data_IF_759289538378
#
_entry.id   IF_759289538378
#
_cell.length_a   1.000
_cell.length_b   1.000
_cell.length_c   1.000
_cell.angle_alpha   90.00
_cell.angle_beta   90.00
_cell.angle_gamma   90.00
#
_symmetry.space_group_name_H-M   'P 1'
#
loop_
_entity.id
_entity.type
_entity.pdbx_description
1 polymer ?
#
# COMPACT_ATOMS: atom_id res chain seq x y z
N UNK A 1 -40.62 -18.38 -35.57
CA UNK A 1 -40.65 -20.19 -35.17
C UNK A 1 -40.34 -20.43 -36.58
N UNK A 2 -38.73 -21.44 -36.54
CA UNK A 2 -38.32 -22.85 -37.47
C UNK A 2 -37.78 -22.45 -38.80
N UNK A 3 -36.96 -22.80 -38.66
CA UNK A 3 -35.05 -23.02 -38.98
C UNK A 3 -34.69 -23.00 -40.83
N UNK A 4 -33.45 -22.71 -40.60
CA UNK A 4 -32.57 -23.73 -41.74
C UNK A 4 -31.46 -24.01 -41.35
N UNK A 5 -30.37 -24.55 -40.54
CA UNK A 5 -30.02 -25.80 -41.27
C UNK A 5 -29.19 -25.88 -42.49
N UNK A 6 -27.99 -26.20 -42.03
CA UNK A 6 -26.82 -27.01 -42.99
C UNK A 6 -25.26 -26.18 -42.82
N UNK A 7 -24.42 -26.58 -42.18
CA UNK A 7 -23.34 -27.93 -42.41
C UNK A 7 -22.53 -27.95 -43.40
N UNK A 8 -20.88 -28.16 -43.19
CA UNK A 8 -19.65 -28.50 -43.57
C UNK A 8 -19.17 -27.29 -44.79
N UNK A 9 -17.81 -26.92 -43.42
CA UNK A 9 -16.85 -27.58 -44.47
C UNK A 9 -14.99 -27.65 -43.39
N UNK A 10 -15.06 -28.76 -43.03
CA UNK A 10 -14.00 -28.61 -42.70
C UNK A 10 -12.69 -28.44 -43.48
N UNK A 11 -11.31 -27.79 -43.22
CA UNK A 11 -10.30 -28.08 -43.82
C UNK A 11 -8.85 -28.40 -42.63
N UNK A 12 -8.69 -28.74 -42.60
CA UNK A 12 -7.53 -29.03 -42.03
C UNK A 12 -6.04 -28.06 -43.36
N UNK A 13 -5.45 -26.99 -42.40
CA UNK A 13 -4.36 -26.66 -43.17
C UNK A 13 -3.34 -26.96 -42.03
N UNK A 14 -2.04 -27.78 -42.52
CA UNK A 14 -1.25 -27.73 -41.92
C UNK A 14 -0.20 -26.98 -42.35
N UNK A 15 0.18 -25.40 -42.20
CA UNK A 15 1.47 -25.10 -41.86
C UNK A 15 2.29 -24.53 -41.48
N UNK A 16 3.60 -25.36 -41.20
CA UNK A 16 5.13 -25.02 -40.37
C UNK A 16 5.02 -23.89 -40.42
N UNK A 17 5.55 -22.92 -39.29
CA UNK A 17 6.60 -21.90 -39.87
C UNK A 17 7.87 -22.55 -39.48
N UNK A 18 8.70 -22.70 -40.99
CA UNK A 18 10.21 -23.08 -41.47
C UNK A 18 11.14 -21.85 -39.92
N UNK A 19 12.08 -22.51 -39.51
CA UNK A 19 13.03 -22.26 -39.18
C UNK A 19 13.96 -21.57 -40.29
N UNK A 20 13.74 -20.00 -40.29
CA UNK A 20 14.88 -19.30 -40.88
C UNK A 20 16.07 -19.39 -40.19
N UNK A 21 17.06 -20.63 -40.72
CA UNK A 21 18.50 -20.04 -40.31
C UNK A 21 18.62 -18.52 -40.76
N UNK A 22 18.95 -17.77 -40.30
CA UNK A 22 18.85 -16.35 -40.54
C UNK A 22 20.13 -16.24 -39.75
N UNK A 23 21.45 -15.79 -40.41
CA UNK A 23 22.81 -15.77 -39.95
C UNK A 23 23.00 -14.55 -39.45
N UNK A 24 23.28 -14.70 -37.61
CA UNK A 24 23.38 -13.79 -36.83
C UNK A 24 24.30 -13.67 -36.61
N UNK A 25 24.46 -11.91 -37.37
CA UNK A 25 25.27 -10.59 -36.95
C UNK A 25 26.10 -10.50 -35.49
N UNK A 26 26.96 -10.54 -34.94
CA UNK A 26 27.63 -10.25 -34.12
C UNK A 26 27.26 -8.89 -33.78
N UNK A 27 25.76 -8.73 -32.44
CA UNK A 27 26.16 -7.40 -32.09
C UNK A 27 24.87 -6.97 -31.94
N UNK A 28 23.65 -7.67 -31.97
CA UNK A 28 22.29 -7.55 -31.68
C UNK A 28 22.35 -7.71 -30.22
N UNK A 29 21.83 -6.78 -29.39
CA UNK A 29 21.23 -6.25 -28.16
C UNK A 29 20.65 -7.20 -27.63
N UNK A 30 20.76 -7.46 -26.29
CA UNK A 30 19.86 -8.88 -25.70
C UNK A 30 18.32 -9.09 -25.93
N UNK A 31 18.04 -10.15 -25.69
CA UNK A 31 16.74 -10.06 -25.94
C UNK A 31 16.04 -9.85 -25.42
N UNK A 32 14.39 -8.90 -25.30
CA UNK A 32 13.44 -7.88 -24.75
C UNK A 32 13.41 -9.15 -23.31
N UNK A 33 12.70 -8.70 -22.29
CA UNK A 33 12.77 -9.19 -21.39
C UNK A 33 11.25 -10.04 -21.43
N UNK A 34 11.17 -11.21 -21.06
CA UNK A 34 9.98 -11.84 -21.25
C UNK A 34 8.71 -11.77 -20.08
N UNK A 35 8.01 -12.44 -20.38
CA UNK A 35 6.99 -11.95 -19.52
C UNK A 35 6.91 -12.15 -18.32
N UNK A 36 7.67 -13.27 -17.64
CA UNK A 36 8.26 -13.46 -16.28
C UNK A 36 9.05 -12.53 -15.60
N UNK A 37 9.70 -11.86 -16.05
CA UNK A 37 10.36 -10.46 -15.54
C UNK A 37 10.49 -9.33 -15.57
N UNK A 38 8.82 -9.20 -16.30
CA UNK A 38 8.16 -7.97 -16.43
C UNK A 38 6.78 -7.89 -15.25
N UNK A 39 6.40 -9.41 -15.03
CA UNK A 39 5.81 -9.42 -13.50
C UNK A 39 6.68 -9.62 -12.39
N UNK A 40 7.88 -9.44 -12.23
CA UNK A 40 8.83 -9.81 -11.05
C UNK A 40 8.86 -8.41 -10.58
N UNK A 41 9.19 -7.61 -11.69
CA UNK A 41 9.50 -5.90 -11.94
C UNK A 41 8.24 -5.34 -11.11
N UNK A 42 7.25 -5.88 -12.24
CA UNK A 42 5.74 -4.91 -11.39
C UNK A 42 5.76 -5.17 -10.11
N UNK A 43 5.73 -6.39 -9.44
CA UNK A 43 5.29 -6.84 -8.15
C UNK A 43 6.87 -6.51 -7.24
N UNK A 44 7.96 -6.10 -7.45
CA UNK A 44 8.89 -5.58 -7.17
C UNK A 44 8.77 -4.20 -6.49
N UNK A 45 8.14 -3.37 -7.59
CA UNK A 45 8.28 -2.31 -7.55
C UNK A 45 6.76 -1.84 -6.89
N UNK A 46 5.69 -2.39 -6.94
CA UNK A 46 4.29 -2.44 -6.28
C UNK A 46 4.67 -2.38 -4.66
N UNK A 47 5.31 -3.33 -4.45
CA UNK A 47 5.91 -3.60 -3.07
C UNK A 47 6.51 -2.85 -2.54
N UNK A 48 7.80 -1.90 -2.89
CA UNK A 48 8.26 -0.98 -2.79
C UNK A 48 7.38 0.46 -2.54
N UNK A 49 7.09 0.74 -3.64
CA UNK A 49 5.88 2.01 -3.14
C UNK A 49 4.90 1.53 -2.02
N UNK A 50 4.06 0.31 -1.82
CA UNK A 50 3.38 0.41 -0.26
C UNK A 50 4.19 0.59 0.31
N UNK A 51 5.47 -0.17 0.64
CA UNK A 51 6.11 0.00 1.96
C UNK A 51 6.85 1.27 2.00
N UNK A 52 7.14 2.33 0.94
CA UNK A 52 7.33 3.53 0.84
C UNK A 52 5.94 4.50 1.30
N UNK A 53 4.27 4.11 1.34
CA UNK A 53 3.42 5.09 1.75
C UNK A 53 3.14 4.64 3.09
N UNK A 54 3.85 3.25 3.44
CA UNK A 54 3.35 3.16 4.91
C UNK A 54 4.41 3.31 5.54
N UNK A 55 5.59 3.92 5.67
CA UNK A 55 6.83 4.16 6.37
C UNK A 55 6.36 6.01 6.73
N UNK A 56 5.73 6.88 5.41
CA UNK A 56 5.01 8.30 5.40
C UNK A 56 3.52 8.34 6.23
N UNK A 57 2.88 6.97 5.99
CA UNK A 57 1.87 6.92 6.98
C UNK A 57 1.87 6.81 8.24
N UNK A 58 3.04 6.45 9.22
CA UNK A 58 3.38 6.15 9.75
C UNK A 58 3.45 7.24 10.98
N UNK A 59 5.07 8.00 9.88
CA UNK A 59 5.36 9.16 10.27
C UNK A 59 4.45 10.28 10.83
N UNK A 60 2.88 10.40 9.77
CA UNK A 60 2.56 11.30 9.47
C UNK A 60 1.45 11.71 11.17
N UNK A 61 1.28 9.56 11.06
CA UNK A 61 0.24 9.50 12.00
C UNK A 61 1.42 10.15 13.50
N UNK A 62 2.32 9.34 13.79
CA UNK A 62 3.36 9.63 15.04
C UNK A 62 3.39 11.33 14.96
N UNK A 63 3.42 11.91 13.93
CA UNK A 63 3.43 13.79 14.41
C UNK A 63 2.44 14.04 14.81
N UNK A 64 0.83 13.65 14.40
CA UNK A 64 0.02 14.34 14.83
C UNK A 64 -0.64 13.61 16.39
N UNK A 65 -0.22 12.93 16.47
CA UNK A 65 0.20 12.04 18.32
C UNK A 65 0.73 12.92 18.86
N UNK A 66 2.17 12.93 18.55
CA UNK A 66 2.94 13.59 19.13
C UNK A 66 2.70 14.88 19.60
N UNK A 67 2.00 15.79 18.42
CA UNK A 67 1.39 17.31 18.23
C UNK A 67 0.08 17.55 19.70
N UNK A 68 -0.68 16.42 19.50
CA UNK A 68 -1.58 16.07 20.63
C UNK A 68 -1.39 15.83 21.77
N UNK A 69 0.22 15.53 22.00
CA UNK A 69 0.68 15.12 23.35
C UNK A 69 1.36 16.66 24.07
N UNK A 70 1.94 17.22 23.47
CA UNK A 70 2.77 18.47 23.52
C UNK A 70 2.14 19.45 23.94
N UNK A 71 0.57 19.20 23.84
CA UNK A 71 0.00 20.42 23.95
C UNK A 71 -1.09 19.86 25.14
N UNK A 72 -1.16 18.74 25.51
CA UNK A 72 -2.06 18.27 26.73
C UNK A 72 -1.93 19.33 27.82
N UNK A 73 -3.44 19.40 28.44
CA UNK A 73 -4.01 20.21 29.49
C UNK A 73 -4.19 21.63 28.74
N UNK A 74 -3.90 21.83 27.36
CA UNK A 74 -3.82 23.16 27.24
C UNK A 74 -5.09 23.27 25.87
N UNK A 75 -6.39 23.67 25.76
CA UNK A 75 -7.21 23.91 25.08
C UNK A 75 -7.33 25.30 24.77
N UNK A 76 -7.31 25.46 22.99
CA UNK A 76 -7.23 26.70 22.63
C UNK A 76 -7.63 26.48 21.13
N UNK A 77 -8.64 27.52 20.59
CA UNK A 77 -8.89 27.14 19.11
C UNK A 77 -7.67 26.77 17.94
N UNK A 78 -6.27 27.57 18.41
CA UNK A 78 -5.35 27.65 17.79
C UNK A 78 -4.95 26.15 17.37
N UNK A 79 -4.51 25.49 18.92
CA UNK A 79 -3.83 24.33 19.26
C UNK A 79 -4.94 23.15 18.92
N UNK A 80 -6.33 23.06 18.78
CA UNK A 80 -7.08 22.34 18.20
C UNK A 80 -7.35 21.91 16.45
N UNK A 81 -7.02 23.51 15.90
CA UNK A 81 -7.14 23.25 14.52
C UNK A 81 -5.63 22.65 14.03
N UNK A 82 -4.42 22.74 14.92
CA UNK A 82 -3.33 22.47 15.06
C UNK A 82 -3.25 20.67 14.91
N UNK A 83 -4.14 19.94 15.38
CA UNK A 83 -3.86 19.13 15.88
C UNK A 83 -5.12 18.21 14.71
N UNK A 84 -6.23 19.03 14.87
CA UNK A 84 -7.05 18.46 13.11
C UNK A 84 -6.27 18.44 11.62
N UNK A 85 -5.44 19.68 11.27
CA UNK A 85 -4.51 19.84 10.27
C UNK A 85 -3.33 18.38 10.52
N UNK A 86 -3.01 18.29 11.37
CA UNK A 86 -2.15 17.05 11.63
C UNK A 86 -2.63 15.59 11.34
N UNK A 87 -4.11 15.36 11.77
CA UNK A 87 -4.97 14.19 12.20
C UNK A 87 -5.00 14.40 10.22
N UNK A 88 -5.78 15.46 9.88
CA UNK A 88 -5.57 14.92 8.50
C UNK A 88 -4.77 14.52 7.38
N UNK A 89 -3.56 14.96 7.94
CA UNK A 89 -2.75 14.56 7.06
C UNK A 89 -2.11 13.21 7.05
N UNK A 90 -2.32 12.68 8.58
CA UNK A 90 -2.40 11.51 8.58
C UNK A 90 -3.53 9.88 8.02
N UNK A 91 -5.04 10.77 8.60
CA UNK A 91 -5.52 10.47 7.37
C UNK A 91 -5.23 10.28 5.36
N UNK A 92 -4.86 11.32 5.14
CA UNK A 92 -4.47 11.43 3.75
C UNK A 92 -3.74 10.64 3.15
N UNK A 93 -2.58 10.34 4.07
CA UNK A 93 -1.14 9.69 3.96
C UNK A 93 -2.00 8.12 4.47
N UNK A 94 -2.55 7.71 5.38
CA UNK A 94 -3.15 6.40 5.80
C UNK A 94 -3.98 5.80 4.54
N UNK A 95 -4.89 6.76 3.84
CA UNK A 95 -5.96 6.07 2.88
C UNK A 95 -4.91 6.20 1.48
N UNK A 96 -3.83 6.63 0.98
CA UNK A 96 -2.85 6.60 0.20
C UNK A 96 -1.97 5.29 0.25
N UNK A 97 -1.61 5.02 2.03
CA UNK A 97 -1.12 3.43 2.24
C UNK A 97 -1.89 2.31 1.31
N UNK A 98 -3.29 2.54 1.72
CA UNK A 98 -4.44 1.73 1.66
C UNK A 98 -4.55 1.44 0.36
N UNK A 99 -4.33 2.80 -0.50
CA UNK A 99 -4.25 2.37 -2.12
C UNK A 99 -3.33 1.54 -2.58
N UNK A 100 -1.89 1.58 -2.36
CA UNK A 100 -1.04 1.06 -2.32
C UNK A 100 -0.68 -0.52 -2.05
N UNK A 101 -0.85 -0.78 -0.44
CA UNK A 101 -0.94 -2.10 -0.21
C UNK A 101 -1.70 -2.90 -0.90
N UNK A 102 -3.50 -2.29 -1.69
CA UNK A 102 -4.16 -3.01 -2.33
C UNK A 102 -3.53 -3.26 -3.47
N UNK A 103 -2.89 -2.33 -4.52
CA UNK A 103 -2.71 -2.32 -5.90
C UNK A 103 -0.88 -3.42 -5.77
N UNK A 104 -0.08 -3.38 -4.75
CA UNK A 104 1.04 -4.46 -4.16
C UNK A 104 0.37 -5.81 -4.07
N UNK A 105 -0.63 -6.20 -3.42
CA UNK A 105 -1.60 -7.47 -3.06
C UNK A 105 -2.28 -8.09 -4.54
N UNK A 106 -2.33 -7.09 -5.30
CA UNK A 106 -2.85 -7.17 -7.01
C UNK A 106 -1.80 -7.70 -7.59
N UNK A 107 -0.36 -7.43 -7.39
CA UNK A 107 0.45 -7.73 -7.89
C UNK A 107 1.49 -8.62 -7.60
N UNK A 108 1.30 -9.15 -6.37
CA UNK A 108 2.13 -9.97 -5.88
C UNK A 108 1.83 -11.19 -6.18
N UNK A 109 3.40 -11.64 -6.62
CA UNK A 109 3.46 -13.31 -6.62
C UNK A 109 3.37 -13.94 -5.56
N UNK A 110 3.16 -15.79 -5.87
CA UNK A 110 2.36 -16.30 -5.03
C UNK A 110 3.45 -16.58 -3.78
N UNK A 111 5.06 -16.76 -3.62
CA UNK A 111 6.05 -16.58 -2.78
C UNK A 111 5.60 -15.22 -1.62
N UNK A 112 4.78 -14.12 -2.08
CA UNK A 112 4.86 -13.16 -1.21
C UNK A 112 3.09 -12.09 -0.87
N UNK A 113 2.56 -13.31 -1.90
CA UNK A 113 0.56 -13.06 -1.66
C UNK A 113 0.16 -13.12 -0.17
N UNK A 114 0.18 -13.71 0.79
CA UNK A 114 -0.40 -13.80 1.72
C UNK A 114 0.50 -12.66 2.79
N UNK A 115 1.50 -12.01 2.65
CA UNK A 115 2.36 -11.06 3.16
C UNK A 115 1.58 -9.61 2.73
N UNK A 116 1.29 -9.46 1.32
CA UNK A 116 0.90 -8.14 0.62
C UNK A 116 -0.56 -8.23 1.03
N UNK A 117 -1.41 -9.22 1.29
CA UNK A 117 -2.84 -9.58 1.62
C UNK A 117 -2.59 -8.73 3.14
N UNK A 118 -1.93 -9.75 4.17
CA UNK A 118 -1.57 -9.17 5.37
C UNK A 118 -1.56 -7.35 5.23
N UNK A 119 -0.65 -7.16 4.35
CA UNK A 119 -0.16 -5.69 4.65
C UNK A 119 -1.70 -4.90 4.26
N UNK A 120 -1.90 -5.28 3.14
CA UNK A 120 -3.28 -4.69 2.97
C UNK A 120 -4.32 -4.64 3.83
N UNK A 121 -4.67 -5.46 4.38
CA UNK A 121 -5.70 -5.77 5.68
C UNK A 121 -5.47 -4.84 6.60
N UNK A 122 -3.70 -4.48 6.79
CA UNK A 122 -3.64 -3.49 8.00
C UNK A 122 -4.02 -2.05 7.46
N UNK A 123 -3.34 -2.24 6.66
CA UNK A 123 -3.55 -0.78 6.09
C UNK A 123 -5.00 -0.33 5.68
N UNK A 124 -5.90 -1.27 5.82
CA UNK A 124 -7.53 -0.63 5.96
C UNK A 124 -8.01 -0.41 7.25
N UNK A 125 -7.27 -0.83 8.07
CA UNK A 125 -7.55 -0.57 9.89
C UNK A 125 -6.57 0.88 9.70
N UNK A 126 -5.60 0.80 9.29
CA UNK A 126 -4.87 2.13 9.48
C UNK A 126 -5.52 3.37 9.17
N UNK A 127 -6.23 3.11 7.81
CA UNK A 127 -6.85 4.08 7.25
C UNK A 127 -8.34 4.34 7.87
N UNK A 128 -8.75 3.44 8.45
CA UNK A 128 -10.16 3.53 9.33
C UNK A 128 -9.70 3.79 10.62
N UNK A 129 -8.81 4.17 11.37
CA UNK A 129 -8.34 4.51 12.52
C UNK A 129 -7.74 5.76 12.66
N UNK A 130 -7.14 6.21 11.65
CA UNK A 130 -6.96 7.67 10.85
C UNK A 130 -7.83 8.31 10.63
N UNK A 131 -8.95 8.00 9.79
CA UNK A 131 -9.71 8.59 9.80
C UNK A 131 -10.60 9.51 10.76
N UNK A 132 -11.14 8.11 12.22
CA UNK A 132 -11.86 8.12 13.22
C UNK A 132 -11.05 8.82 13.98
N UNK A 133 -9.37 9.24 13.66
CA UNK A 133 -8.90 10.41 14.61
C UNK A 133 -9.10 11.76 14.36
N UNK A 134 -9.10 11.87 12.80
CA UNK A 134 -9.29 13.13 12.16
C UNK A 134 -10.79 13.36 12.69
N UNK A 135 -11.98 12.87 12.45
CA UNK A 135 -13.58 12.96 13.19
C UNK A 135 -13.50 13.65 14.47
N UNK A 136 -12.40 12.77 15.36
CA UNK A 136 -12.33 12.89 16.82
C UNK A 136 -12.05 14.79 16.79
N UNK A 137 -10.49 15.11 16.65
CA UNK A 137 -9.77 16.10 16.03
C UNK A 137 -10.42 16.97 15.58
N UNK A 138 -11.81 16.64 14.98
CA UNK A 138 -13.04 17.79 14.52
C UNK A 138 -13.78 18.62 15.15
N UNK A 139 -14.04 17.44 16.21
CA UNK A 139 -15.17 17.53 17.46
C UNK A 139 -14.20 18.60 17.84
N UNK A 140 -13.43 18.12 18.37
CA UNK A 140 -12.19 18.81 19.78
C UNK A 140 -12.27 20.17 19.20
N UNK A 141 -11.81 20.55 17.59
CA UNK A 141 -11.81 21.66 17.27
C UNK A 141 -12.97 22.73 16.71
N UNK A 142 -14.48 21.84 17.33
CA UNK A 142 -15.44 22.46 17.42
C UNK A 142 -15.77 22.73 18.49
N UNK A 143 -15.64 22.28 19.52
CA UNK A 143 -16.04 22.04 21.05
C UNK A 143 -14.52 23.59 21.26
N UNK A 144 -13.65 22.94 21.00
CA UNK A 144 -12.70 24.54 21.93
C UNK A 144 -13.23 25.65 21.39
N UNK A 145 -14.33 26.51 20.81
CA UNK A 145 -15.17 27.49 20.17
C UNK A 145 -16.24 27.51 20.58
N UNK A 146 -17.07 26.44 21.03
CA UNK A 146 -18.30 26.62 21.51
C UNK A 146 -18.72 25.99 22.71
N UNK A 147 -17.96 25.61 23.17
CA UNK A 147 -18.01 24.38 24.35
C UNK A 147 -16.93 25.40 25.80
N UNK A 148 -17.80 24.88 26.87
CA UNK A 148 -16.68 24.61 28.43
C UNK A 148 -15.27 23.90 28.57
N UNK A 149 -14.92 24.43 28.97
CA UNK A 149 -13.68 24.35 29.32
C UNK A 149 -13.66 22.54 29.22
N UNK A 150 -14.22 21.98 30.11
CA UNK A 150 -14.86 20.14 30.41
C UNK A 150 -14.85 19.67 28.87
N UNK A 151 -15.88 20.20 28.48
CA UNK A 151 -16.13 19.26 27.70
C UNK A 151 -14.81 19.11 26.62
N UNK A 152 -14.88 20.64 25.98
CA UNK A 152 -12.99 20.94 24.99
C UNK A 152 -12.42 19.91 25.57
N UNK A 153 -11.76 19.60 27.06
CA UNK A 153 -10.95 18.56 27.58
C UNK A 153 -11.12 16.99 27.59
N UNK A 154 -12.60 16.64 27.54
CA UNK A 154 -12.78 15.48 27.17
C UNK A 154 -12.77 15.03 25.38
N UNK A 155 -12.89 16.12 24.30
CA UNK A 155 -12.49 15.75 23.43
C UNK A 155 -11.55 15.98 23.02
N UNK A 156 -10.87 16.67 23.41
CA UNK A 156 -9.20 16.41 23.31
C UNK A 156 -8.59 15.55 23.53
N UNK A 157 -8.97 14.83 24.97
CA UNK A 157 -8.77 13.48 25.41
C UNK A 157 -9.03 12.23 24.22
N UNK A 158 -10.47 12.47 24.65
CA UNK A 158 -10.52 11.39 22.87
C UNK A 158 -9.67 11.39 21.67
N UNK A 159 -9.60 12.59 21.24
CA UNK A 159 -8.37 12.52 19.97
C UNK A 159 -7.14 12.24 20.24
N UNK A 160 -6.64 12.17 21.31
CA UNK A 160 -5.79 11.74 21.71
C UNK A 160 -5.53 10.07 21.44
N UNK A 161 -6.43 9.76 22.53
CA UNK A 161 -6.71 8.30 22.34
C UNK A 161 -7.22 7.79 21.14
N UNK A 162 -7.43 8.49 20.30
CA UNK A 162 -7.57 7.65 18.52
C UNK A 162 -6.86 8.22 17.76
N UNK A 163 -5.74 9.31 17.79
CA UNK A 163 -4.74 9.01 17.31
C UNK A 163 -3.69 8.51 17.43
N UNK A 164 -3.60 7.49 19.04
CA UNK A 164 -2.77 6.63 19.66
C UNK A 164 -2.73 5.38 19.19
N UNK A 165 -4.31 5.09 18.42
CA UNK A 165 -4.54 3.81 17.84
C UNK A 165 -4.40 3.87 16.57
N UNK A 166 -4.34 5.03 15.95
CA UNK A 166 -4.32 5.23 14.77
C UNK A 166 -2.82 5.20 13.98
N UNK A 167 -2.11 5.69 14.77
CA UNK A 167 -0.13 5.44 14.89
C UNK A 167 0.01 3.96 15.41
N UNK A 168 -0.46 3.29 16.22
CA UNK A 168 0.15 1.71 16.56
C UNK A 168 -0.80 1.01 15.42
N UNK A 169 -2.23 1.39 14.95
CA UNK A 169 -2.22 0.55 13.66
C UNK A 169 -1.54 1.31 12.76
N UNK A 170 -1.22 1.50 12.22
CA UNK A 170 -0.32 2.37 10.85
C UNK A 170 0.97 1.76 11.24
N UNK A 171 1.56 1.86 12.06
CA UNK A 171 2.82 1.17 12.82
C UNK A 171 2.88 -0.62 12.30
N UNK A 172 2.03 -1.26 13.44
CA UNK A 172 1.51 -2.43 12.43
C UNK A 172 1.96 -2.49 11.20
N UNK A 173 0.79 -1.99 10.42
CA UNK A 173 0.53 -2.07 8.99
C UNK A 173 1.84 -1.73 8.38
N UNK A 174 2.55 -0.80 8.83
CA UNK A 174 4.09 -0.84 8.34
C UNK A 174 4.73 -2.03 8.19
N UNK A 175 5.11 -2.73 8.99
CA UNK A 175 5.51 -3.62 9.49
C UNK A 175 4.95 -4.81 8.23
N UNK A 176 3.79 -5.31 8.41
CA UNK A 176 3.51 -6.12 7.36
C UNK A 176 3.75 -5.44 5.73
N UNK A 177 3.76 -4.28 5.76
CA UNK A 177 3.87 -3.72 4.12
C UNK A 177 5.89 -4.12 4.21
N UNK A 178 6.40 -3.80 4.94
CA UNK A 178 8.10 -4.11 5.49
C UNK A 178 8.24 -5.73 4.78
N UNK A 179 7.59 -6.53 5.96
CA UNK A 179 7.71 -7.73 5.39
C UNK A 179 7.48 -8.25 4.09
N UNK A 180 6.18 -7.98 3.56
CA UNK A 180 5.52 -8.28 1.78
C UNK A 180 6.69 -7.49 0.82
N UNK A 181 7.69 -6.60 1.42
CA UNK A 181 8.34 -6.20 0.13
C UNK A 181 10.24 -7.17 0.12
N UNK A 182 10.37 -7.57 1.77
CA UNK A 182 11.29 -8.47 1.84
C UNK A 182 10.85 -9.96 1.60
N UNK A 183 9.64 -10.41 1.14
CA UNK A 183 9.51 -11.46 0.58
C UNK A 183 9.66 -11.78 -0.92
N UNK A 184 8.86 -10.41 -1.62
CA UNK A 184 9.35 -10.16 -3.00
C UNK A 184 10.43 -9.96 -3.39
N UNK A 185 11.50 -9.38 -2.29
CA UNK A 185 12.54 -9.40 -3.01
C UNK A 185 13.41 -10.84 -3.14
N UNK A 186 13.08 -11.29 -1.46
CA UNK A 186 13.85 -12.62 -1.74
C UNK A 186 13.18 -13.64 -2.89
N UNK A 187 11.80 -13.94 -3.13
CA UNK A 187 11.44 -14.53 -4.17
C UNK A 187 11.91 -14.28 -5.69
N UNK A 188 11.91 -12.85 -5.83
CA UNK A 188 12.80 -12.67 -6.96
C UNK A 188 14.47 -12.31 -6.83
N UNK A 189 15.40 -13.13 -6.16
CA UNK A 189 16.78 -12.89 -5.96
C UNK A 189 16.29 -13.98 -7.49
N UNK A 190 17.76 -14.03 -8.29
CA UNK A 190 18.46 -15.09 -9.08
C UNK A 190 18.92 -16.21 -8.10
N UNK A 191 18.77 -17.00 -8.55
CA UNK A 191 20.25 -18.23 -8.17
C UNK A 191 21.22 -17.70 -8.33
N UNK A 192 21.80 -18.01 -6.77
CA UNK A 192 23.36 -17.87 -7.36
C UNK A 192 23.98 -18.69 -8.38
N UNK A 193 25.06 -18.34 -9.38
CA UNK A 193 25.67 -19.28 -9.86
C UNK A 193 26.22 -20.27 -9.51
N UNK A 194 26.04 -21.94 -9.61
CA UNK A 194 26.63 -22.67 -9.48
C UNK A 194 28.59 -22.31 -9.33
N UNK A 195 29.30 -22.82 -8.49
CA UNK A 195 30.23 -22.50 -7.75
C UNK A 195 31.35 -23.38 -8.82
N UNK A 196 32.11 -22.79 -9.97
CA UNK A 196 32.67 -23.61 -10.69
C UNK A 196 33.75 -24.48 -9.53
N UNK A 197 33.17 -25.71 -9.97
CA UNK A 197 33.95 -26.57 -8.64
C UNK A 197 35.28 -26.25 -9.45
N UNK A 198 36.15 -27.10 -8.35
CA UNK A 198 37.86 -27.38 -8.32
C UNK A 198 37.93 -28.74 -8.63
#
# INVERSE_FOLDING_TARGET
MKPVTLLLMLAMIFSSPGFAAEYTQPGQLSPPPGPAKKLGDASRKAAQEAEAAARQAAADAKKALERSEETAGRVSKAIAEGIRRAARKAAESATRFEAKADASAAKAIDASRDAARAAADGSKRAAAAAREALAKAEEASRRAVSSSMEEAGKAAEATRSALRQAEEATRSAAEAAREAARRTRDALRPAAPPSPGK
#
